data_IF_719534034335
#
_entry.id   IF_719534034335
#
_cell.length_a   1.000
_cell.length_b   1.000
_cell.length_c   1.000
_cell.angle_alpha   90.00
_cell.angle_beta   90.00
_cell.angle_gamma   90.00
#
_symmetry.space_group_name_H-M   'P 1'
#
loop_
_entity.id
_entity.type
_entity.pdbx_description
1 polymer ?
#
# COMPACT_ATOMS: atom_id res chain seq x y z
N UNK A 1 48.74 34.24 31.27
CA UNK A 1 48.20 32.82 30.85
C UNK A 1 46.87 33.70 30.26
N UNK A 2 46.72 32.85 28.66
CA UNK A 2 45.37 33.78 27.78
C UNK A 2 44.14 32.95 28.08
N UNK A 3 43.35 33.36 28.37
CA UNK A 3 42.10 32.52 28.24
C UNK A 3 41.34 32.32 26.64
N UNK A 4 41.41 31.48 26.37
CA UNK A 4 40.70 31.42 25.41
C UNK A 4 38.74 31.00 25.30
N UNK A 5 38.05 31.25 24.72
CA UNK A 5 36.49 31.22 24.91
C UNK A 5 36.44 30.26 23.97
N UNK A 6 35.62 28.80 23.85
CA UNK A 6 35.42 28.04 22.59
C UNK A 6 33.66 28.38 23.05
N UNK A 7 33.14 28.86 21.99
CA UNK A 7 32.15 28.88 21.40
C UNK A 7 31.41 27.69 20.58
N UNK A 8 30.49 26.72 21.59
CA UNK A 8 29.82 25.80 21.03
C UNK A 8 28.59 26.36 20.25
N UNK A 9 28.21 25.90 18.62
CA UNK A 9 27.44 25.81 17.74
C UNK A 9 26.88 24.80 18.08
N UNK A 10 25.33 25.26 18.64
CA UNK A 10 24.60 23.88 18.33
C UNK A 10 24.20 23.51 17.64
N UNK A 11 24.48 22.96 16.50
CA UNK A 11 23.64 22.31 15.32
C UNK A 11 22.61 21.71 15.36
N UNK A 12 21.09 22.16 15.61
CA UNK A 12 20.09 21.42 15.48
C UNK A 12 19.97 20.33 14.56
N UNK A 13 20.68 19.42 14.81
CA UNK A 13 19.80 17.82 14.05
C UNK A 13 18.61 17.84 14.07
N UNK A 14 17.66 18.31 13.30
CA UNK A 14 16.01 17.88 12.81
C UNK A 14 15.99 16.60 12.58
N UNK A 15 16.20 15.27 13.19
CA UNK A 15 15.88 14.26 13.03
C UNK A 15 14.62 13.69 12.27
N UNK A 16 14.61 14.35 10.87
CA UNK A 16 13.40 14.35 10.44
C UNK A 16 13.09 12.56 9.87
N UNK A 17 12.74 11.99 11.21
CA UNK A 17 12.05 10.10 11.28
C UNK A 17 10.55 10.09 10.75
N UNK A 18 10.27 9.61 9.38
CA UNK A 18 9.32 8.94 8.90
C UNK A 18 9.38 8.19 9.74
N UNK A 19 8.27 7.90 10.81
CA UNK A 19 7.95 7.02 11.94
C UNK A 19 7.12 6.38 11.14
N UNK A 20 7.14 5.17 10.64
CA UNK A 20 6.01 4.50 10.44
C UNK A 20 5.53 3.82 11.31
N UNK A 21 4.02 4.69 11.59
CA UNK A 21 3.23 3.98 12.84
C UNK A 21 2.72 2.50 11.94
N UNK A 22 2.54 1.30 13.14
CA UNK A 22 2.11 0.33 12.16
C UNK A 22 0.55 -0.30 13.25
N UNK A 23 -0.41 -1.27 12.68
CA UNK A 23 -0.94 -1.29 14.13
C UNK A 23 -1.35 -2.91 13.42
N UNK A 24 -1.25 -3.79 13.89
CA UNK A 24 -1.20 -5.76 13.52
C UNK A 24 -2.72 -5.90 13.88
N UNK A 25 -3.11 -7.16 12.43
CA UNK A 25 -4.36 -7.35 12.84
C UNK A 25 -4.35 -8.62 12.07
N UNK A 26 -5.19 -9.85 12.69
CA UNK A 26 -5.24 -11.12 12.43
C UNK A 26 -6.79 -11.07 11.84
N UNK A 27 -6.84 -12.12 11.01
CA UNK A 27 -8.60 -12.51 10.74
C UNK A 27 -8.44 -14.49 11.17
N UNK A 28 -9.50 -14.55 12.45
CA UNK A 28 -9.92 -16.02 12.75
C UNK A 28 -10.15 -16.63 11.26
N UNK A 29 -10.46 -17.60 12.09
CA UNK A 29 -10.75 -18.76 10.75
C UNK A 29 -10.86 -18.74 9.31
N UNK A 30 -9.07 -18.55 9.51
CA UNK A 30 -8.81 -18.38 7.85
C UNK A 30 -9.10 -20.09 7.24
N UNK A 31 -9.38 -20.38 6.51
CA UNK A 31 -9.12 -21.99 5.44
C UNK A 31 -7.77 -22.40 5.40
N UNK A 32 -7.36 -23.55 5.42
CA UNK A 32 -6.19 -23.79 5.05
C UNK A 32 -5.55 -23.60 3.85
N UNK A 33 -6.56 -23.64 2.83
CA UNK A 33 -6.40 -22.90 1.63
C UNK A 33 -6.15 -21.54 1.26
N UNK A 34 -6.51 -20.65 2.53
CA UNK A 34 -6.26 -19.30 2.81
C UNK A 34 -7.65 -18.76 1.71
N UNK A 35 -7.86 -17.14 2.16
CA UNK A 35 -9.15 -16.33 2.02
C UNK A 35 -8.84 -16.19 0.06
N UNK A 36 -10.14 -15.75 -0.57
CA UNK A 36 -9.84 -15.58 -1.74
C UNK A 36 -9.63 -14.05 -2.21
N UNK A 37 -10.63 -13.59 -1.13
CA UNK A 37 -10.74 -12.14 -1.05
C UNK A 37 -10.56 -11.37 0.50
N UNK A 38 -9.94 -10.22 0.53
CA UNK A 38 -10.24 -9.29 1.40
C UNK A 38 -10.54 -8.15 1.44
N UNK A 39 -11.00 -6.70 1.96
CA UNK A 39 -11.47 -5.71 1.79
C UNK A 39 -10.72 -4.68 2.65
N UNK A 40 -10.32 -3.77 2.77
CA UNK A 40 -9.95 -2.86 3.47
C UNK A 40 -10.26 -1.31 3.49
N UNK A 41 -11.48 -1.05 4.16
CA UNK A 41 -12.14 0.15 4.91
C UNK A 41 -11.20 1.54 4.41
N UNK A 42 -10.65 2.24 3.96
CA UNK A 42 -9.61 3.29 4.03
C UNK A 42 -10.56 4.62 3.77
N UNK A 43 -10.15 5.86 4.84
CA UNK A 43 -11.13 6.83 4.93
C UNK A 43 -9.64 8.19 5.26
N UNK A 44 -9.19 8.79 4.37
CA UNK A 44 -8.36 9.79 4.64
C UNK A 44 -9.18 10.95 4.73
N UNK A 45 -9.42 11.12 6.40
CA UNK A 45 -9.89 12.55 6.40
C UNK A 45 -9.50 13.66 6.13
N UNK A 46 -8.27 13.71 6.52
CA UNK A 46 -7.13 14.83 6.01
C UNK A 46 -5.92 14.50 6.48
N UNK A 47 -4.65 15.06 5.30
CA UNK A 47 -3.62 14.65 4.76
C UNK A 47 -2.91 16.11 4.51
N UNK A 48 -2.00 16.46 4.29
CA UNK A 48 -1.47 17.42 3.05
C UNK A 48 -1.37 16.60 2.11
N UNK A 49 -1.57 17.27 0.86
CA UNK A 49 -1.48 17.01 -0.47
C UNK A 49 -0.24 16.99 -0.91
N UNK A 50 0.17 16.56 -0.42
CA UNK A 50 1.98 16.55 -0.72
C UNK A 50 2.33 14.79 -1.49
N UNK A 51 3.27 14.30 -1.97
CA UNK A 51 3.69 12.59 -2.01
C UNK A 51 5.05 12.78 -0.86
N UNK A 52 4.67 11.38 -0.55
CA UNK A 52 5.17 10.61 0.18
C UNK A 52 4.81 9.95 1.55
N UNK A 53 3.29 10.53 2.02
CA UNK A 53 2.84 9.65 2.59
C UNK A 53 1.80 8.27 2.00
N UNK A 54 1.48 7.41 3.10
CA UNK A 54 1.50 5.99 2.64
C UNK A 54 0.54 5.47 3.55
N UNK A 55 -0.95 5.57 3.61
CA UNK A 55 -1.86 4.88 3.91
C UNK A 55 -2.10 3.66 3.44
N UNK A 56 -1.64 2.85 4.00
CA UNK A 56 -1.79 1.40 3.53
C UNK A 56 -1.67 0.31 4.34
N UNK A 57 -2.47 -1.08 4.00
CA UNK A 57 -3.20 -2.09 4.28
C UNK A 57 -1.98 -3.12 4.14
N UNK A 58 -1.21 -3.93 4.79
CA UNK A 58 -0.58 -5.03 4.38
C UNK A 58 -1.11 -6.55 4.73
N UNK A 59 -1.17 -7.56 3.73
CA UNK A 59 -1.38 -8.78 3.78
C UNK A 59 -0.26 -9.99 3.57
N UNK A 60 -0.49 -11.28 4.29
CA UNK A 60 0.65 -12.45 3.74
C UNK A 60 0.19 -13.19 2.91
N UNK A 61 0.70 -14.03 2.51
CA UNK A 61 0.28 -15.20 1.36
C UNK A 61 0.99 -16.39 2.59
N UNK A 62 0.20 -17.38 2.39
CA UNK A 62 0.01 -18.68 2.92
C UNK A 62 1.85 -19.27 3.31
N UNK A 63 2.27 -19.00 1.99
CA UNK A 63 3.95 -19.76 1.85
C UNK A 63 4.41 -18.70 1.02
N UNK A 64 4.31 -17.29 1.50
CA UNK A 64 4.92 -16.49 0.67
C UNK A 64 5.14 -15.38 1.32
N UNK A 65 5.77 -14.62 0.83
CA UNK A 65 5.52 -12.63 1.44
C UNK A 65 4.39 -12.10 1.14
N UNK A 66 4.57 -10.64 0.99
CA UNK A 66 3.33 -9.92 1.50
C UNK A 66 3.27 -8.87 0.08
N UNK A 67 1.26 -8.70 0.00
CA UNK A 67 1.08 -7.74 -0.24
C UNK A 67 0.62 -6.57 0.40
N UNK A 68 0.87 -5.36 -0.51
CA UNK A 68 -0.13 -4.50 0.41
C UNK A 68 -1.31 -4.09 -1.01
N UNK A 69 -1.78 -2.59 -0.24
CA UNK A 69 -3.09 -1.75 -1.07
C UNK A 69 -3.29 -0.57 0.14
N UNK A 70 -3.49 0.68 -0.97
CA UNK A 70 -4.03 1.89 -0.26
C UNK A 70 -3.92 3.16 -0.73
N UNK A 71 -3.79 4.39 -0.12
CA UNK A 71 -3.73 5.81 -0.49
C UNK A 71 -2.80 6.31 -0.61
N UNK A 72 -2.38 7.23 -1.17
CA UNK A 72 -0.74 8.05 -0.80
C UNK A 72 -1.66 9.50 -1.45
N UNK A 73 -1.95 10.57 -0.95
CA UNK A 73 -1.84 11.67 -0.90
C UNK A 73 -1.41 12.30 -2.39
N UNK A 74 -1.58 13.28 -3.11
CA UNK A 74 -0.67 13.52 -4.19
C UNK A 74 -1.09 14.95 -4.42
N UNK A 75 0.02 16.04 -4.91
CA UNK A 75 -0.59 17.77 -4.93
C UNK A 75 -1.76 17.22 -5.82
N UNK A 76 -2.30 18.65 -5.67
CA UNK A 76 -3.75 18.80 -6.32
C UNK A 76 -3.21 19.15 -8.22
N UNK A 77 -3.98 18.55 -8.70
CA UNK A 77 -3.98 18.55 -10.25
C UNK A 77 -5.35 19.20 -10.47
N UNK A 78 -4.85 20.56 -11.54
CA UNK A 78 -6.44 21.27 -11.96
C UNK A 78 -7.26 21.37 -10.98
N UNK A 79 -6.90 22.19 -9.56
CA UNK A 79 -7.65 22.60 -8.55
C UNK A 79 -8.08 21.13 -7.92
N UNK A 80 -8.10 20.38 -8.02
CA UNK A 80 -8.63 18.92 -7.37
C UNK A 80 -7.93 17.94 -6.86
N UNK A 81 -8.47 17.31 -4.93
CA UNK A 81 -7.48 16.24 -5.21
C UNK A 81 -7.23 15.41 -5.88
N UNK A 82 -5.88 14.77 -5.53
CA UNK A 82 -5.25 13.95 -6.81
C UNK A 82 -5.45 12.63 -5.85
N UNK A 83 -5.96 11.64 -5.62
CA UNK A 83 -5.51 10.35 -4.88
C UNK A 83 -4.81 9.24 -5.64
N UNK A 84 -3.70 8.48 -5.06
CA UNK A 84 -2.61 7.89 -5.66
C UNK A 84 -3.06 6.36 -4.82
N UNK A 85 -3.59 5.39 -5.79
CA UNK A 85 -4.15 4.12 -5.17
C UNK A 85 -2.79 2.99 -5.77
N UNK A 86 -2.72 2.46 -4.56
CA UNK A 86 -1.49 1.60 -4.95
C UNK A 86 -1.91 0.05 -4.83
N UNK A 87 -1.46 -0.87 -5.11
CA UNK A 87 -1.73 -2.59 -5.11
C UNK A 87 -0.23 -3.14 -5.74
N UNK A 88 0.97 -3.53 -4.47
CA UNK A 88 1.90 -4.11 -4.86
C UNK A 88 2.09 -6.01 -4.19
N UNK A 89 2.78 -6.65 -4.79
CA UNK A 89 3.55 -8.06 -4.27
C UNK A 89 4.98 -7.73 -3.93
N UNK A 90 4.91 -8.22 -2.98
CA UNK A 90 7.03 -8.22 -2.64
C UNK A 90 7.20 -9.97 -2.85
N UNK A 91 6.35 -10.54 -3.72
CA UNK A 91 6.74 -11.68 -3.57
C UNK A 91 7.63 -11.93 -5.25
N UNK A 92 8.83 -12.14 -5.05
CA UNK A 92 9.98 -12.83 -5.97
C UNK A 92 9.35 -13.60 -7.50
N UNK A 93 9.34 -13.22 -8.49
CA UNK A 93 8.58 -13.87 -9.45
C UNK A 93 7.28 -13.65 -9.77
N UNK A 94 6.30 -12.41 -8.94
CA UNK A 94 5.32 -12.02 -9.87
C UNK A 94 5.32 -11.18 -11.01
N UNK A 95 4.81 -11.73 -11.96
CA UNK A 95 4.42 -10.72 -13.19
C UNK A 95 2.95 -10.20 -13.28
N UNK A 96 3.19 -9.65 -14.40
CA UNK A 96 1.69 -9.05 -14.56
C UNK A 96 1.82 -8.68 -16.07
N UNK A 97 0.18 -8.41 -16.78
CA UNK A 97 0.42 -7.97 -17.81
C UNK A 97 -0.25 -6.81 -18.19
N UNK A 98 -0.90 -5.67 -16.65
CA UNK A 98 -1.50 -4.89 -16.33
C UNK A 98 -0.54 -3.17 -16.55
N UNK A 99 -1.38 -2.11 -17.58
CA UNK A 99 -0.62 -1.19 -17.99
C UNK A 99 -0.55 -0.62 -16.77
N UNK A 100 -1.07 -0.73 -15.57
CA UNK A 100 -1.16 0.36 -14.29
C UNK A 100 0.02 -0.33 -13.72
N UNK A 101 0.56 -1.39 -13.79
CA UNK A 101 1.79 -2.17 -13.42
C UNK A 101 3.41 -2.16 -13.53
N UNK A 102 3.95 -2.38 -12.86
CA UNK A 102 5.97 -2.65 -13.20
C UNK A 102 6.00 -3.56 -12.53
N UNK A 103 7.25 -4.42 -13.05
CA UNK A 103 8.03 -4.79 -12.15
C UNK A 103 9.18 -4.50 -11.46
N UNK A 104 9.12 -4.90 -10.36
CA UNK A 104 9.71 -4.31 -8.93
C UNK A 104 8.17 -3.84 -8.23
N UNK A 105 8.48 -4.07 -6.70
CA UNK A 105 7.77 -3.71 -5.25
C UNK A 105 8.58 -2.58 -4.96
N UNK A 106 8.98 -0.81 -4.95
CA UNK A 106 9.46 -0.43 -4.04
C UNK A 106 11.04 -0.38 -3.93
N UNK A 107 11.36 -0.72 -5.47
CA UNK A 107 12.94 -0.85 -5.73
C UNK A 107 13.12 -2.24 -5.23
N UNK A 108 12.41 -3.40 -5.08
CA UNK A 108 12.48 -4.68 -4.56
C UNK A 108 12.09 -5.64 -5.76
N UNK A 109 12.15 -7.25 -5.42
CA UNK A 109 11.40 -8.13 -6.02
C UNK A 109 10.08 -7.77 -5.91
N UNK A 110 9.28 -8.20 -7.06
CA UNK A 110 7.85 -8.55 -7.07
C UNK A 110 7.23 -7.30 -8.04
N UNK A 111 6.06 -6.90 -7.47
CA UNK A 111 5.34 -5.83 -8.97
C UNK A 111 4.46 -4.83 -7.66
N UNK A 112 4.26 -3.70 -8.97
CA UNK A 112 3.95 -1.93 -7.94
C UNK A 112 2.96 -2.19 -8.81
N UNK A 113 1.82 -1.90 -8.46
CA UNK A 113 0.86 -1.21 -9.09
C UNK A 113 0.23 -0.11 -9.07
N UNK A 114 -0.38 1.15 -9.63
CA UNK A 114 -0.80 2.46 -9.36
C UNK A 114 -1.67 2.94 -10.01
N UNK A 115 -2.79 3.55 -9.76
CA UNK A 115 -3.44 4.71 -10.46
C UNK A 115 -4.18 5.48 -9.48
N UNK A 116 -3.61 6.42 -10.65
CA UNK A 116 -4.60 8.56 -10.33
C UNK A 116 -5.85 8.56 -10.31
N UNK A 117 -6.62 9.58 -9.46
CA UNK A 117 -7.46 9.54 -10.30
C UNK A 117 -7.96 11.04 -9.01
N UNK A 118 -8.91 11.54 -9.54
CA UNK A 118 -9.85 13.00 -8.40
C UNK A 118 -10.64 12.31 -7.81
N UNK A 119 -9.82 12.27 -6.46
CA UNK A 119 -10.84 11.28 -5.26
C UNK A 119 -11.25 12.75 -4.45
N UNK A 120 -11.68 12.31 -3.48
CA UNK A 120 -12.57 12.99 -2.55
C UNK A 120 -12.11 12.56 -1.08
N UNK A 121 -10.99 13.61 -0.19
CA UNK A 121 -11.01 13.59 1.47
C UNK A 121 -12.28 13.24 2.14
N UNK A 122 -12.37 12.41 3.29
CA UNK A 122 -12.99 12.47 3.88
C UNK A 122 -14.72 11.44 3.70
N UNK A 123 -13.77 11.05 2.20
CA UNK A 123 -14.45 9.71 1.61
C UNK A 123 -14.16 8.39 1.70
N UNK A 124 -14.92 7.32 2.23
CA UNK A 124 -14.48 5.68 2.51
C UNK A 124 -14.41 5.32 1.13
N UNK A 125 -13.21 4.44 0.90
CA UNK A 125 -13.30 3.88 -0.27
C UNK A 125 -12.30 2.30 0.48
N UNK A 126 -13.58 1.50 -0.15
CA UNK A 126 -13.03 0.40 0.19
C UNK A 126 -11.90 -0.59 -0.88
N UNK A 127 -10.89 -0.89 -0.68
CA UNK A 127 -9.72 -1.95 -1.28
C UNK A 127 -10.18 -2.88 -1.00
N UNK A 128 -10.77 -3.76 -1.97
CA UNK A 128 -10.47 -4.69 -2.36
C UNK A 128 -9.38 -5.40 -3.06
N UNK A 129 -9.12 -6.65 -2.33
CA UNK A 129 -7.84 -7.19 -3.15
C UNK A 129 -8.67 -8.91 -3.23
N UNK A 130 -8.44 -9.34 -4.69
CA UNK A 130 -9.80 -10.19 -4.89
C UNK A 130 -8.89 -11.68 -5.55
N UNK A 131 -8.69 -12.25 -5.26
CA UNK A 131 -8.38 -13.47 -6.37
C UNK A 131 -9.52 -14.09 -7.28
N UNK A 132 -9.00 -14.83 -8.62
CA UNK A 132 -9.99 -15.58 -9.64
C UNK A 132 -9.66 -16.94 -9.36
N UNK A 133 -8.70 -17.02 -8.45
CA UNK A 133 -8.69 -18.83 -8.03
C UNK A 133 -7.49 -19.23 -8.87
N UNK A 134 -6.86 -18.59 -9.53
CA UNK A 134 -5.91 -19.37 -10.02
C UNK A 134 -4.35 -18.86 -10.24
N UNK A 135 -4.26 -17.69 -9.24
CA UNK A 135 -2.49 -16.99 -8.34
C UNK A 135 -2.90 -15.71 -9.13
N UNK A 136 -3.86 -15.13 -9.79
CA UNK A 136 -4.34 -13.43 -10.31
C UNK A 136 -5.00 -12.94 -9.52
N UNK A 137 -4.22 -12.12 -9.17
CA UNK A 137 -4.62 -11.07 -7.51
C UNK A 137 -4.99 -10.03 -8.12
N UNK A 138 -5.98 -9.06 -7.94
CA UNK A 138 -6.66 -7.67 -8.44
C UNK A 138 -7.10 -7.19 -7.28
N UNK A 139 -6.04 -5.70 -7.12
CA UNK A 139 -6.80 -4.32 -6.39
C UNK A 139 -7.61 -3.44 -7.04
N UNK A 140 -8.63 -3.50 -5.92
CA UNK A 140 -9.89 -2.40 -6.57
C UNK A 140 -10.01 -1.09 -5.57
N UNK A 141 -9.78 -0.21 -5.44
CA UNK A 141 -10.57 0.99 -4.87
C UNK A 141 -12.54 1.13 -5.30
N UNK A 142 -12.85 1.49 -4.35
CA UNK A 142 -14.13 1.14 -4.77
C UNK A 142 -14.96 2.21 -3.71
N UNK A 143 -15.42 3.06 -4.51
CA UNK A 143 -15.87 4.78 -3.47
C UNK A 143 -17.36 4.10 -2.91
N UNK A 144 -17.53 4.17 -2.00
CA UNK A 144 -18.73 3.74 -1.27
C UNK A 144 -19.98 4.93 -1.45
N UNK A 145 -19.40 6.19 -1.65
CA UNK A 145 -21.00 6.38 -2.14
C UNK A 145 -21.58 6.88 -3.56
N UNK A 146 -20.56 6.32 -4.77
CA UNK A 146 -20.92 6.38 -5.59
C UNK A 146 -21.06 4.92 -6.43
N UNK A 147 -20.62 4.26 -5.36
CA UNK A 147 -20.36 2.56 -6.39
C UNK A 147 -19.20 2.39 -7.29
N UNK A 148 -18.49 3.60 -7.92
CA UNK A 148 -17.24 3.36 -8.42
C UNK A 148 -16.32 2.95 -8.36
N UNK A 149 -15.98 1.89 -9.09
CA UNK A 149 -14.60 0.96 -9.66
C UNK A 149 -14.04 1.33 -10.16
N UNK A 150 -13.04 1.59 -9.23
CA UNK A 150 -10.91 1.84 -10.04
C UNK A 150 -10.30 1.06 -9.74
N UNK A 151 -9.99 0.51 -10.75
CA UNK A 151 -8.69 -0.68 -11.28
C UNK A 151 -7.38 -0.24 -10.35
N UNK A 152 -6.43 -0.04 -10.23
CA UNK A 152 -5.53 -0.20 -9.11
C UNK A 152 -4.57 -0.73 -10.44
N UNK A 153 -4.69 -2.34 -10.33
CA UNK A 153 -3.74 -3.36 -11.03
C UNK A 153 -4.10 -4.85 -10.49
N UNK A 154 -3.14 -5.67 -11.70
CA UNK A 154 -3.61 -6.71 -11.23
C UNK A 154 -2.44 -7.43 -11.22
N UNK A 155 -1.94 -8.54 -10.77
CA UNK A 155 -0.07 -9.19 -10.88
C UNK A 155 -0.70 -10.82 -10.93
N UNK A 156 0.27 -11.74 -11.35
CA UNK A 156 0.11 -13.06 -11.15
C UNK A 156 0.82 -13.32 -9.94
N UNK A 157 0.65 -13.84 -8.62
CA UNK A 157 1.87 -14.64 -8.17
C UNK A 157 2.60 -15.64 -8.24
N UNK A 158 3.87 -16.43 -7.84
CA UNK A 158 4.03 -17.83 -8.40
C UNK A 158 3.10 -18.53 -7.58
N UNK A 159 2.77 -20.23 -8.59
CA UNK A 159 2.10 -21.12 -7.88
C UNK A 159 2.77 -21.51 -6.40
N UNK A 160 3.97 -21.51 -6.42
CA UNK A 160 4.83 -21.81 -5.09
C UNK A 160 4.35 -20.90 -4.03
N UNK A 161 4.33 -19.57 -4.25
CA UNK A 161 3.85 -18.99 -3.24
C UNK A 161 2.28 -19.71 -2.44
N UNK A 162 1.55 -20.25 -2.97
CA UNK A 162 -0.01 -20.50 -2.43
C UNK A 162 -0.53 -19.43 -2.77
N UNK A 163 -1.59 -19.76 -4.28
CA UNK A 163 -2.43 -19.03 -4.42
C UNK A 163 -3.56 -18.10 -3.59
N UNK A 164 -3.29 -18.24 -2.45
CA UNK A 164 -4.36 -17.98 -1.43
C UNK A 164 -3.51 -17.14 -0.47
N UNK A 165 -4.15 -15.96 0.16
CA UNK A 165 -3.53 -15.16 1.47
C UNK A 165 -3.33 -15.88 2.74
N UNK A 166 -2.87 -15.72 3.49
CA UNK A 166 -3.22 -15.67 4.81
C UNK A 166 -2.79 -14.59 5.57
N UNK A 167 -4.33 -13.90 5.74
CA UNK A 167 -3.90 -12.20 5.82
C UNK A 167 -3.72 -12.24 7.51
N UNK A 168 -2.53 -12.01 7.56
CA UNK A 168 -1.66 -11.55 8.91
C UNK A 168 -1.02 -10.44 8.56
N UNK A 169 -0.92 -9.27 9.05
CA UNK A 169 0.14 -7.87 8.99
C UNK A 169 1.39 -8.24 9.58
N UNK A 170 2.36 -8.74 9.67
CA UNK A 170 3.58 -8.53 9.85
C UNK A 170 4.48 -7.28 9.71
N UNK A 171 4.79 -6.27 10.52
CA UNK A 171 5.29 -4.91 10.02
C UNK A 171 6.58 -5.65 10.71
N UNK A 172 7.88 -5.60 10.13
CA UNK A 172 8.95 -6.41 10.85
C UNK A 172 9.98 -4.40 10.62
#
# INVERSE_FOLDING_TARGET
MKTASISISLASLILSGKALVGSEWSVTNVPSTGLKDITFPLTIVEADHISGYYFAQQYAFINSGIGYTGLQPRPDANGKPVLHGVFSSFIDGSTTTDKNCAPGADGGPGVSCSVEWNGVYGRRYDFEVKSNGSSVWTGTAIDTVTGARIHIGSYTVPASAGGHPEFSSRIR
#
